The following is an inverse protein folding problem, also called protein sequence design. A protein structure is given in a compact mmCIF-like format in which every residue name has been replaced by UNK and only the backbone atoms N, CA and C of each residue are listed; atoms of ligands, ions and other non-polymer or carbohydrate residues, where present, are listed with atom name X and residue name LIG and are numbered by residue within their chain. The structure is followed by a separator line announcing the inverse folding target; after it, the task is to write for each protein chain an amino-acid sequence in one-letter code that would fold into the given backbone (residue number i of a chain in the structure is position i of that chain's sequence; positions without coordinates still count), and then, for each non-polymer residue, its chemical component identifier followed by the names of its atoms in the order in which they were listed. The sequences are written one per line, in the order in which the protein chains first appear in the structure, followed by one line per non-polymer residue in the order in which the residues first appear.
data_IF_864470640519
#
_entry.id   IF_864470640519
#
_cell.length_a   1.000
_cell.length_b   1.000
_cell.length_c   1.000
_cell.angle_alpha   90.00
_cell.angle_beta   90.00
_cell.angle_gamma   90.00
#
_symmetry.space_group_name_H-M   'P 1'
#
loop_
_entity.id
_entity.type
_entity.pdbx_description
1 polymer ?
#
# COMPACT_ATOMS: atom_id res chain seq x y z
N UNK A 1 13.80 -6.03 26.90
CA UNK A 1 12.72 -6.97 25.69
C UNK A 1 11.44 -6.28 26.37
N UNK A 2 10.91 -5.37 25.99
CA UNK A 2 9.62 -5.44 27.18
C UNK A 2 8.39 -6.13 25.90
N UNK A 3 7.70 -7.01 26.57
CA UNK A 3 6.96 -7.56 25.67
C UNK A 3 5.35 -6.32 25.49
N UNK A 4 4.81 -6.04 24.22
CA UNK A 4 4.10 -5.31 24.34
C UNK A 4 2.45 -6.27 25.02
N UNK A 5 2.03 -5.04 25.55
CA UNK A 5 0.94 -5.28 26.53
C UNK A 5 -0.70 -4.56 26.33
N UNK A 6 -0.61 -4.78 25.21
CA UNK A 6 -2.09 -3.55 24.44
C UNK A 6 -3.06 -4.20 23.29
N UNK A 7 -2.41 -5.64 23.34
CA UNK A 7 -3.41 -5.81 21.79
C UNK A 7 -4.30 -7.05 22.83
N UNK A 8 -4.08 -7.10 24.06
CA UNK A 8 -5.21 -7.97 25.05
C UNK A 8 -5.90 -7.28 26.03
N UNK A 9 -6.59 -6.47 25.42
CA UNK A 9 -7.79 -5.92 26.21
C UNK A 9 -8.96 -6.95 25.51
N UNK A 10 -9.07 -7.78 26.16
CA UNK A 10 -9.90 -8.96 25.41
C UNK A 10 -11.47 -8.06 25.40
N UNK A 11 -12.19 -8.10 24.61
CA UNK A 11 -13.49 -7.60 23.93
C UNK A 11 -14.39 -8.78 24.60
N UNK A 12 -15.03 -7.96 25.82
CA UNK A 12 -15.25 -8.93 26.78
C UNK A 12 -16.64 -9.98 25.86
N UNK A 13 -16.09 -11.25 26.23
CA UNK A 13 -16.91 -12.10 25.63
C UNK A 13 -18.50 -12.39 25.49
N UNK A 14 -18.92 -11.20 26.37
CA UNK A 14 -20.57 -11.73 26.51
C UNK A 14 -20.80 -10.08 24.82
N UNK A 15 -19.91 -9.30 24.91
CA UNK A 15 -20.04 -8.38 23.50
C UNK A 15 -20.02 -9.55 22.46
N UNK A 16 -18.73 -9.87 22.62
CA UNK A 16 -18.46 -10.75 21.34
C UNK A 16 -19.69 -11.74 20.75
N UNK A 17 -20.17 -12.12 22.11
CA UNK A 17 -21.33 -13.44 21.79
C UNK A 17 -22.68 -12.84 21.48
N UNK A 18 -23.15 -11.55 22.15
CA UNK A 18 -24.44 -10.71 21.54
C UNK A 18 -24.18 -10.46 20.31
N UNK A 19 -23.26 -10.39 19.50
CA UNK A 19 -22.44 -9.66 18.02
C UNK A 19 -22.35 -11.22 17.25
N UNK A 20 -21.93 -12.06 17.85
CA UNK A 20 -22.47 -13.46 16.84
C UNK A 20 -23.72 -13.79 17.26
N UNK A 21 -24.48 -13.60 18.33
CA UNK A 21 -25.95 -14.13 18.10
C UNK A 21 -26.77 -13.34 16.93
N UNK A 22 -26.42 -11.84 17.00
CA UNK A 22 -27.31 -10.72 16.61
C UNK A 22 -26.88 -10.97 15.15
N UNK A 23 -25.43 -11.88 14.70
CA UNK A 23 -25.25 -11.54 13.19
C UNK A 23 -25.80 -12.84 12.45
N UNK A 24 -25.69 -14.18 13.68
CA UNK A 24 -26.34 -15.45 13.55
C UNK A 24 -28.04 -15.16 12.60
N UNK A 25 -28.53 -14.34 13.58
CA UNK A 25 -30.35 -14.40 13.56
C UNK A 25 -30.37 -13.16 12.30
N UNK A 26 -29.38 -12.32 11.82
CA UNK A 26 -30.02 -12.04 10.56
C UNK A 26 -29.39 -12.86 9.59
N UNK A 27 -28.10 -13.82 9.61
CA UNK A 27 -28.04 -14.25 8.14
C UNK A 27 -29.41 -15.27 8.59
N UNK A 28 -29.72 -15.91 9.19
CA UNK A 28 -30.81 -17.12 9.41
C UNK A 28 -31.98 -16.33 8.39
N UNK A 29 -32.65 -14.88 9.31
CA UNK A 29 -33.44 -13.62 8.61
C UNK A 29 -33.24 -13.73 7.20
N UNK A 30 -31.84 -13.70 6.41
CA UNK A 30 -31.38 -12.99 5.07
C UNK A 30 -31.87 -14.59 4.70
N UNK A 31 -31.48 -16.06 5.37
CA UNK A 31 -31.16 -17.09 4.39
C UNK A 31 -32.90 -17.75 4.41
N UNK A 32 -33.71 -17.61 5.29
CA UNK A 32 -35.18 -18.17 5.34
C UNK A 32 -36.03 -16.97 4.25
N UNK A 33 -35.38 -15.72 4.10
CA UNK A 33 -36.37 -14.84 3.26
C UNK A 33 -35.85 -15.09 1.61
N UNK A 34 -34.10 -15.63 1.27
CA UNK A 34 -33.87 -16.03 0.32
C UNK A 34 -34.64 -17.59 -0.36
N UNK A 35 -34.88 -18.68 1.10
CA UNK A 35 -35.39 -19.91 1.00
C UNK A 35 -36.72 -19.45 0.21
N UNK A 36 -37.77 -18.06 1.14
CA UNK A 36 -38.83 -17.89 0.37
C UNK A 36 -39.44 -17.66 -1.14
N UNK A 37 -38.04 -16.77 -1.39
CA UNK A 37 -37.53 -15.58 -2.61
C UNK A 37 -37.20 -16.60 -3.78
N UNK A 38 -36.64 -17.71 -3.50
CA UNK A 38 -36.50 -19.15 -4.21
C UNK A 38 -37.57 -20.54 -4.15
N UNK A 39 -37.87 -19.71 -3.49
CA UNK A 39 -39.04 -20.95 -3.75
C UNK A 39 -40.06 -20.99 -4.86
N UNK A 40 -39.87 -21.41 -6.12
CA UNK A 40 -40.62 -21.53 -7.48
C UNK A 40 -42.00 -21.35 -7.50
N UNK A 41 -42.98 -22.09 -6.11
CA UNK A 41 -44.24 -22.21 -5.95
C UNK A 41 -44.92 -21.13 -5.86
N UNK A 42 -44.75 -20.01 -5.72
CA UNK A 42 -45.38 -18.69 -5.76
C UNK A 42 -44.83 -17.62 -7.26
N UNK A 43 -44.24 -18.14 -8.21
CA UNK A 43 -44.24 -17.02 -9.28
C UNK A 43 -45.43 -17.71 -10.42
N UNK A 44 -46.32 -16.66 -10.19
CA UNK A 44 -46.96 -16.90 -11.18
C UNK A 44 -46.58 -16.58 -12.44
N UNK A 45 -46.66 -17.22 -13.42
CA UNK A 45 -46.33 -16.45 -14.74
C UNK A 45 -46.95 -14.95 -15.54
N UNK A 46 -47.73 -14.50 -14.53
CA UNK A 46 -48.62 -13.26 -14.40
C UNK A 46 -47.88 -12.10 -13.86
N UNK A 47 -47.64 -12.32 -12.93
CA UNK A 47 -46.88 -11.65 -12.04
C UNK A 47 -45.30 -11.07 -12.27
N UNK A 48 -44.49 -12.43 -12.51
CA UNK A 48 -43.57 -12.13 -13.74
C UNK A 48 -43.36 -11.12 -14.67
N UNK A 49 -44.39 -11.52 -15.68
CA UNK A 49 -44.77 -10.72 -17.48
C UNK A 49 -44.31 -9.05 -16.48
N UNK A 50 -45.53 -8.88 -15.53
CA UNK A 50 -45.91 -7.35 -15.22
C UNK A 50 -44.86 -6.60 -14.67
N UNK A 51 -43.82 -7.38 -13.88
CA UNK A 51 -42.53 -6.98 -12.81
C UNK A 51 -41.30 -6.87 -14.04
N UNK A 52 -41.44 -7.69 -15.32
CA UNK A 52 -40.19 -7.69 -16.00
C UNK A 52 -39.42 -7.22 -16.02
N UNK A 53 -39.48 -5.28 -16.23
CA UNK A 53 -38.68 -4.30 -16.48
C UNK A 53 -37.88 -4.39 -15.14
N UNK A 54 -38.73 -4.55 -14.09
CA UNK A 54 -37.72 -4.33 -12.65
C UNK A 54 -37.04 -5.44 -12.27
N UNK A 55 -37.16 -6.82 -12.58
CA UNK A 55 -36.24 -7.86 -12.46
C UNK A 55 -35.00 -7.50 -13.48
N UNK A 56 -35.15 -7.04 -14.19
CA UNK A 56 -33.91 -6.98 -15.58
C UNK A 56 -32.87 -5.37 -14.98
N UNK A 57 -33.91 -4.39 -14.12
CA UNK A 57 -32.93 -3.55 -14.26
C UNK A 57 -32.45 -4.20 -12.57
N UNK A 58 -32.89 -4.85 -11.47
CA UNK A 58 -31.75 -5.80 -10.65
C UNK A 58 -30.77 -6.51 -10.77
N UNK A 59 -30.78 -7.20 -12.17
CA UNK A 59 -29.79 -8.31 -12.88
C UNK A 59 -28.99 -7.55 -13.80
N UNK A 60 -29.38 -6.40 -13.79
CA UNK A 60 -28.13 -4.97 -15.01
C UNK A 60 -27.63 -3.95 -13.58
N UNK A 61 -28.02 -4.27 -12.40
CA UNK A 61 -27.26 -3.58 -11.10
C UNK A 61 -26.16 -4.79 -10.62
N UNK A 62 -27.20 -6.03 -10.56
CA UNK A 62 -26.09 -7.50 -10.35
C UNK A 62 -24.96 -6.84 -11.41
N UNK A 63 -24.82 -7.10 -13.07
CA UNK A 63 -24.17 -6.56 -13.56
C UNK A 63 -22.78 -5.83 -13.18
N UNK A 64 -23.12 -4.87 -13.17
CA UNK A 64 -23.06 -3.35 -12.91
C UNK A 64 -21.76 -3.27 -12.05
N UNK A 65 -22.24 -4.40 -10.88
CA UNK A 65 -21.64 -4.46 -9.60
C UNK A 65 -20.26 -5.25 -9.82
N UNK A 66 -20.71 -6.55 -10.69
CA UNK A 66 -19.25 -7.75 -11.12
C UNK A 66 -18.75 -7.18 -11.81
N UNK A 67 -18.91 -6.04 -12.70
CA UNK A 67 -17.95 -5.33 -13.46
C UNK A 67 -17.02 -4.61 -12.47
N UNK A 68 -17.66 -3.49 -11.82
CA UNK A 68 -16.83 -3.18 -10.94
C UNK A 68 -15.84 -3.65 -9.79
N UNK A 69 -16.40 -4.45 -9.66
CA UNK A 69 -15.38 -5.56 -8.63
C UNK A 69 -14.50 -6.02 -9.57
N UNK A 70 -14.42 -6.46 -10.54
CA UNK A 70 -13.40 -6.92 -11.44
C UNK A 70 -12.73 -5.95 -12.10
N UNK A 71 -12.96 -4.87 -12.06
CA UNK A 71 -12.41 -3.30 -12.20
C UNK A 71 -11.08 -2.95 -10.97
N UNK A 72 -11.79 -3.37 -9.76
CA UNK A 72 -11.34 -2.93 -8.56
C UNK A 72 -10.48 -3.91 -8.42
N UNK A 73 -10.58 -5.12 -8.99
CA UNK A 73 -9.31 -6.02 -8.62
C UNK A 73 -8.09 -5.91 -9.07
N UNK A 74 -8.10 -6.02 -10.48
CA UNK A 74 -7.26 -5.52 -11.49
C UNK A 74 -6.68 -4.20 -10.93
N UNK A 75 -7.04 -3.27 -11.05
CA UNK A 75 -6.66 -2.14 -10.23
C UNK A 75 -5.92 -2.06 -9.32
N UNK A 76 -6.07 -2.59 -8.33
CA UNK A 76 -5.61 -3.39 -6.73
C UNK A 76 -3.82 -4.11 -6.92
N UNK A 77 -4.28 -4.80 -7.92
CA UNK A 77 -3.18 -5.81 -8.24
C UNK A 77 -1.72 -5.08 -9.62
N UNK A 78 -2.77 -4.44 -10.00
CA UNK A 78 -1.28 -2.97 -10.81
C UNK A 78 -0.63 -1.82 -9.70
N UNK A 79 -1.50 -1.32 -8.80
CA UNK A 79 -0.98 -1.03 -7.46
C UNK A 79 0.17 -1.84 -7.00
N UNK A 80 -0.46 -2.99 -6.87
CA UNK A 80 0.72 -3.98 -5.86
C UNK A 80 1.98 -3.94 -6.46
N UNK A 81 1.95 -4.23 -8.17
CA UNK A 81 2.80 -4.56 -9.09
C UNK A 81 3.95 -2.80 -9.15
N UNK A 82 3.04 -2.04 -9.58
CA UNK A 82 3.92 -0.82 -9.65
C UNK A 82 4.60 -0.26 -8.59
N UNK A 83 4.01 -0.32 -6.88
CA UNK A 83 4.42 -0.64 -5.60
C UNK A 83 6.13 -1.64 -5.85
N UNK A 84 5.95 -2.67 -6.32
CA UNK A 84 6.83 -3.10 -6.17
C UNK A 84 8.18 -2.52 -7.32
N UNK A 85 7.93 -2.10 -8.48
CA UNK A 85 9.06 -1.36 -9.44
C UNK A 85 9.24 -0.20 -8.66
N UNK A 86 8.89 0.86 -8.02
CA UNK A 86 9.46 1.95 -7.92
C UNK A 86 9.83 1.37 -6.25
N UNK A 87 9.89 0.50 -5.33
CA UNK A 87 10.50 0.19 -4.79
C UNK A 87 12.29 -0.55 -5.46
N UNK A 88 11.83 -1.04 -6.00
CA UNK A 88 13.33 -1.97 -6.82
C UNK A 88 13.95 -0.89 -7.36
N UNK A 89 13.59 0.17 -8.37
CA UNK A 89 14.26 1.53 -8.55
C UNK A 89 14.94 2.39 -7.38
N UNK A 90 14.19 2.19 -6.39
CA UNK A 90 14.42 2.96 -5.36
C UNK A 90 16.22 2.72 -4.69
N UNK A 91 15.63 1.32 -4.87
CA UNK A 91 17.33 0.76 -4.30
C UNK A 91 18.17 0.16 -5.08
N UNK A 92 17.83 0.47 -6.54
CA UNK A 92 18.94 0.63 -7.40
C UNK A 92 19.70 2.34 -7.41
N UNK A 93 18.98 3.10 -7.26
CA UNK A 93 18.98 4.36 -6.88
C UNK A 93 19.92 4.59 -5.93
N UNK A 94 19.62 4.29 -4.42
CA UNK A 94 20.90 4.16 -3.33
C UNK A 94 21.69 3.60 -3.68
N UNK A 95 21.57 2.04 -4.46
CA UNK A 95 23.15 1.49 -4.23
C UNK A 95 23.79 2.52 -5.26
N UNK A 96 23.31 3.03 -6.69
CA UNK A 96 24.51 3.84 -6.92
C UNK A 96 24.62 5.28 -6.80
N UNK A 97 23.55 5.91 -5.76
CA UNK A 97 24.41 7.15 -4.99
C UNK A 97 25.10 6.32 -4.12
N UNK A 98 25.42 4.96 -2.93
CA UNK A 98 26.37 4.89 -2.73
C UNK A 98 27.99 4.75 -3.01
N UNK A 99 27.61 4.43 -4.07
CA UNK A 99 28.69 4.05 -4.80
C UNK A 99 29.36 4.86 -5.31
N UNK A 100 28.37 6.38 -6.16
CA UNK A 100 29.29 7.26 -6.45
C UNK A 100 29.54 8.10 -5.35
N UNK A 101 29.09 8.27 -4.24
CA UNK A 101 29.59 8.88 -2.77
C UNK A 101 31.30 8.17 -2.78
N UNK A 102 31.26 7.24 -2.23
CA UNK A 102 32.30 5.79 -2.52
C UNK A 102 33.19 6.71 -3.76
N UNK A 103 33.01 6.84 -4.68
CA UNK A 103 34.00 7.31 -5.67
C UNK A 103 34.67 8.53 -5.65
N UNK A 104 33.69 9.55 -5.13
CA UNK A 104 33.59 10.95 -4.77
C UNK A 104 34.34 11.04 -3.46
N UNK A 105 34.74 10.18 -2.90
CA UNK A 105 35.39 10.44 -1.18
C UNK A 105 36.54 11.44 -1.53
N UNK A 106 36.63 11.76 -0.81
CA UNK A 106 38.49 12.71 -1.14
C UNK A 106 39.78 11.69 -1.07
N UNK A 107 39.55 10.54 0.00
CA UNK A 107 40.59 9.45 -0.38
C UNK A 107 40.60 8.62 -1.53
N UNK A 108 39.50 8.11 -1.47
CA UNK A 108 39.18 7.62 -3.18
C UNK A 108 39.73 8.37 -4.58
N UNK A 109 39.12 9.72 -4.55
CA UNK A 109 39.72 10.73 -5.70
C UNK A 109 41.40 10.89 -5.46
N UNK A 110 41.95 11.38 -3.69
CA UNK A 110 43.42 11.55 -3.62
C UNK A 110 43.66 10.18 -4.40
N UNK A 111 43.48 8.70 -3.98
CA UNK A 111 44.12 7.47 -4.18
C UNK A 111 44.21 7.75 -6.10
N UNK A 112 43.15 7.89 -6.79
CA UNK A 112 42.91 8.22 -8.19
C UNK A 112 44.03 9.43 -9.07
N UNK A 113 43.97 10.33 -7.95
CA UNK A 113 44.68 11.81 -8.27
C UNK A 113 46.27 11.80 -8.43
N UNK A 114 46.49 10.77 -7.41
CA UNK A 114 47.82 10.36 -7.17
C UNK A 114 48.61 9.75 -8.59
N UNK A 115 48.18 9.19 -9.22
CA UNK A 115 48.43 8.25 -10.46
C UNK A 115 48.09 9.27 -11.55
N UNK A 116 48.09 10.39 -11.19
CA UNK A 116 47.80 11.97 -12.39
C UNK A 116 49.07 12.77 -12.03
N UNK A 117 49.73 12.18 -10.75
CA UNK A 117 50.90 12.95 -10.33
C UNK A 117 50.21 14.18 -9.28
N UNK A 118 49.42 14.43 -9.25
CA UNK A 118 48.58 15.34 -7.61
C UNK A 118 48.57 14.97 -6.64
N UNK A 119 49.10 15.72 -5.18
CA UNK A 119 49.42 15.54 -4.10
C UNK A 119 48.40 16.01 -3.03
N UNK A 120 47.59 15.62 -2.09
CA UNK A 120 47.16 16.52 -1.37
C UNK A 120 48.41 17.35 -0.90
N UNK A 121 48.00 18.63 -0.24
CA UNK A 121 48.30 19.47 1.02
C UNK A 121 47.92 18.92 2.07
N UNK A 122 48.94 18.36 3.20
CA UNK A 122 48.99 17.66 4.44
C UNK A 122 48.84 18.98 5.56
N UNK A 123 49.60 20.10 5.01
CA UNK A 123 49.81 20.92 5.55
C UNK A 123 49.03 22.45 5.95
N UNK A 124 48.51 22.34 7.08
CA UNK A 124 47.68 23.81 7.19
C UNK A 124 47.96 25.43 6.31
N UNK A 125 47.29 25.86 5.73
CA UNK A 125 48.04 27.12 5.20
C UNK A 125 48.21 28.44 5.98
N UNK A 126 49.50 28.66 5.91
CA UNK A 126 50.15 29.65 6.32
C UNK A 126 49.27 30.76 6.00
N UNK A 127 48.76 31.24 7.16
CA UNK A 127 48.37 32.44 7.25
C UNK A 127 49.15 34.15 7.43
N UNK A 128 49.11 34.61 6.14
CA UNK A 128 50.14 35.84 5.84
C UNK A 128 49.25 37.00 6.56
N UNK A 129 49.71 37.43 7.95
CA UNK A 129 49.27 38.37 8.69
C UNK A 129 50.29 39.74 7.78
N UNK A 130 49.88 40.97 7.26
CA UNK A 130 49.90 41.43 6.25
C UNK A 130 50.47 42.88 7.33
N UNK A 131 51.76 43.18 8.25
CA UNK A 131 52.37 43.72 8.80
C UNK A 131 51.77 45.42 7.96
N UNK A 132 51.10 45.96 8.43
CA UNK A 132 51.25 47.56 7.82
C UNK A 132 52.47 48.30 8.91
N UNK A 133 53.82 48.32 8.16
CA UNK A 133 54.45 49.36 8.81
C UNK A 133 53.47 50.63 8.72
N UNK A 134 53.41 50.66 9.80
CA UNK A 134 53.43 52.56 10.34
C UNK A 134 53.89 53.48 9.76
N UNK A 135 54.07 54.25 9.26
CA UNK A 135 54.81 55.17 9.01
C UNK A 135 55.01 56.23 10.00
#
# INVERSE_FOLDING_TARGET
MTKNKIKDQELSEEVQQKMNESVEEKVEETRDFLQSVFSTKKLSSYLVARNLPFAAFVIFLGLLYISNRHLAERTVRAIDRLGRDVKELSWDYKSLSADLMKMTTQTEIAKRADTLGLKERTEPPIKIEVVKKKK
#
